data_IF_040195142820
#
_entry.id   IF_040195142820
#
_cell.length_a   1.000
_cell.length_b   1.000
_cell.length_c   1.000
_cell.angle_alpha   90.00
_cell.angle_beta   90.00
_cell.angle_gamma   90.00
#
_symmetry.space_group_name_H-M   'P 1'
#
loop_
_entity.id
_entity.type
_entity.pdbx_description
1 polymer ?
#
# COMPACT_ATOMS: atom_id res chain seq x y z
N UNK A 1 4.51 21.91 -3.63
CA UNK A 1 3.57 21.62 -4.52
C UNK A 1 3.67 19.94 -4.96
N UNK A 2 2.96 19.38 -3.93
CA UNK A 2 2.57 17.58 -4.21
C UNK A 2 1.27 17.76 -4.32
N UNK A 3 0.63 17.97 -5.30
CA UNK A 3 -0.79 17.69 -5.74
C UNK A 3 -1.33 16.40 -5.79
N UNK A 4 -0.56 15.53 -6.23
CA UNK A 4 -0.52 14.22 -7.20
C UNK A 4 -1.32 13.12 -6.05
N UNK A 5 -0.71 13.09 -4.53
CA UNK A 5 -1.17 12.26 -3.83
C UNK A 5 -2.12 12.78 -3.00
N UNK A 6 -1.95 13.92 -2.26
CA UNK A 6 -3.57 14.75 -2.13
C UNK A 6 -4.84 14.57 -2.87
N UNK A 7 -5.11 14.86 -4.09
CA UNK A 7 -5.94 14.72 -4.32
C UNK A 7 -6.30 13.60 -5.80
N UNK A 8 -5.61 12.80 -5.79
CA UNK A 8 -5.81 11.47 -6.67
C UNK A 8 -6.28 10.18 -6.07
N UNK A 9 -6.15 10.31 -4.29
CA UNK A 9 -6.25 9.08 -3.67
C UNK A 9 -6.91 9.59 -2.40
N UNK A 10 -8.31 10.11 -2.16
CA UNK A 10 -8.83 10.60 -0.80
C UNK A 10 -8.69 9.34 0.16
N UNK A 11 -7.46 9.84 0.79
CA UNK A 11 -7.05 8.87 2.22
C UNK A 11 -5.89 9.58 2.80
N UNK A 12 -5.46 9.66 4.41
CA UNK A 12 -4.57 9.58 5.49
C UNK A 12 -3.73 8.39 5.33
N UNK A 13 -2.84 8.92 4.51
CA UNK A 13 -1.17 7.84 4.18
C UNK A 13 -0.58 8.10 6.08
N UNK A 14 -0.70 6.86 6.78
CA UNK A 14 0.38 7.45 7.86
C UNK A 14 1.69 6.85 7.51
N UNK A 15 1.79 5.85 6.99
CA UNK A 15 3.50 5.16 6.66
C UNK A 15 3.28 4.15 5.84
N UNK A 16 3.96 4.13 4.96
CA UNK A 16 4.12 3.36 3.40
C UNK A 16 5.39 2.18 3.58
N UNK A 17 5.82 0.88 3.55
CA UNK A 17 6.26 0.08 4.09
C UNK A 17 6.55 -0.31 2.67
N UNK A 18 7.92 -0.23 1.78
CA UNK A 18 8.37 -1.14 0.79
C UNK A 18 9.35 -2.26 1.55
N UNK A 19 9.38 -3.12 0.91
CA UNK A 19 10.19 -4.77 1.33
C UNK A 19 10.60 -5.00 0.32
N UNK A 20 11.85 -5.63 0.64
CA UNK A 20 12.02 -6.37 -0.67
C UNK A 20 12.80 -5.32 -1.78
N UNK A 21 13.08 -4.38 -1.76
CA UNK A 21 13.67 -3.27 -2.14
C UNK A 21 14.95 -4.07 -3.23
N UNK A 22 15.23 -4.01 -4.53
CA UNK A 22 15.74 -4.65 -5.17
C UNK A 22 17.09 -3.09 -6.04
N UNK A 23 17.84 -3.22 -6.02
CA UNK A 23 18.71 -2.35 -6.77
C UNK A 23 17.93 -0.77 -7.73
N UNK A 24 16.89 -1.44 -8.37
CA UNK A 24 16.08 -0.39 -8.97
C UNK A 24 15.30 0.81 -8.02
N UNK A 25 14.47 -0.17 -7.44
CA UNK A 25 14.12 0.24 -5.82
C UNK A 25 14.12 1.91 -5.95
N UNK A 26 16.16 2.30 -5.26
CA UNK A 26 16.29 3.69 -4.92
C UNK A 26 16.34 4.32 -6.28
N UNK A 27 16.92 4.28 -7.33
CA UNK A 27 16.49 5.45 -8.47
C UNK A 27 15.19 5.70 -8.91
N UNK A 28 14.25 4.47 -8.81
CA UNK A 28 12.96 5.04 -9.13
C UNK A 28 12.80 5.71 -7.78
N UNK A 29 12.84 5.59 -6.77
CA UNK A 29 12.32 6.44 -5.65
C UNK A 29 12.64 7.92 -5.48
N UNK A 30 13.99 8.04 -6.09
CA UNK A 30 14.81 9.67 -6.76
C UNK A 30 13.99 10.77 -7.32
N UNK A 31 13.30 9.81 -8.11
CA UNK A 31 12.26 10.30 -9.45
C UNK A 31 11.22 10.66 -8.81
N UNK A 32 10.73 10.14 -7.69
CA UNK A 32 9.43 10.08 -7.09
C UNK A 32 9.26 10.89 -6.13
N UNK A 33 10.74 11.13 -5.63
CA UNK A 33 10.70 11.69 -4.04
C UNK A 33 10.35 13.64 -4.39
N UNK A 34 10.63 13.44 -5.26
CA UNK A 34 10.40 15.48 -5.34
C UNK A 34 9.37 15.59 -5.74
N UNK A 35 8.22 15.04 -6.30
CA UNK A 35 6.76 15.42 -6.53
C UNK A 35 5.92 15.00 -5.27
N UNK A 36 6.94 14.56 -4.21
CA UNK A 36 6.16 14.64 -2.88
C UNK A 36 6.45 15.26 -1.81
N UNK A 37 5.49 15.92 -0.92
CA UNK A 37 5.80 16.78 0.27
C UNK A 37 6.44 15.72 1.54
N UNK A 38 8.02 16.73 1.91
CA UNK A 38 8.63 16.29 3.22
C UNK A 38 7.48 15.44 3.91
N UNK A 39 6.01 15.80 4.70
CA UNK A 39 5.85 14.72 5.28
C UNK A 39 5.31 13.40 4.89
N UNK A 40 5.30 13.33 3.19
CA UNK A 40 4.72 12.04 2.71
C UNK A 40 6.34 11.31 2.89
N UNK A 41 7.34 11.74 2.31
CA UNK A 41 8.82 11.23 2.33
C UNK A 41 9.36 10.93 3.85
N UNK A 42 8.90 11.28 4.90
CA UNK A 42 9.32 11.19 6.16
C UNK A 42 8.35 9.52 6.26
N UNK A 43 7.70 9.65 5.74
CA UNK A 43 6.50 8.03 5.89
C UNK A 43 6.42 6.96 4.96
N UNK A 44 7.52 7.08 4.25
CA UNK A 44 8.47 6.09 3.65
C UNK A 44 9.32 5.27 3.77
N UNK A 45 9.53 3.60 4.29
CA UNK A 45 10.51 3.28 4.47
C UNK A 45 10.95 1.97 3.97
N UNK A 46 12.17 1.73 3.81
CA UNK A 46 12.30 0.62 3.21
C UNK A 46 13.05 -0.10 3.28
N UNK A 47 12.71 -1.21 3.38
CA UNK A 47 12.95 -2.82 4.59
C UNK A 47 13.73 -4.01 3.27
N UNK A 48 14.63 -4.31 3.37
CA UNK A 48 15.89 -5.10 3.22
C UNK A 48 15.47 -6.47 2.83
N UNK A 49 15.00 -6.65 3.89
CA UNK A 49 14.01 -7.96 5.02
C UNK A 49 12.77 -8.09 5.31
N UNK A 50 11.69 -8.78 5.10
CA UNK A 50 10.79 -8.73 6.16
C UNK A 50 10.80 -9.10 7.39
N UNK A 51 11.60 -9.26 8.10
CA UNK A 51 12.32 -9.53 9.80
C UNK A 51 11.61 -8.05 10.18
N UNK A 52 12.04 -6.97 9.47
CA UNK A 52 12.24 -5.59 9.94
C UNK A 52 10.72 -4.63 10.33
N UNK A 53 9.97 -5.75 9.22
CA UNK A 53 8.64 -5.14 9.17
C UNK A 53 7.73 -5.68 10.88
N UNK A 54 8.12 -6.39 11.68
CA UNK A 54 7.75 -7.01 13.13
C UNK A 54 7.75 -5.67 13.80
N UNK A 55 8.90 -4.77 13.26
CA UNK A 55 9.32 -3.69 14.33
C UNK A 55 8.09 -2.81 14.46
N UNK A 56 7.23 -2.85 13.52
CA UNK A 56 5.92 -1.95 13.15
C UNK A 56 4.65 -2.42 12.99
N UNK A 57 4.87 -4.04 12.53
CA UNK A 57 3.75 -4.55 12.48
C UNK A 57 3.39 -6.13 13.49
N UNK A 58 2.80 -6.41 13.95
CA UNK A 58 2.70 -7.73 14.81
C UNK A 58 2.90 -8.75 13.70
N UNK A 59 3.37 -9.92 13.97
CA UNK A 59 3.58 -11.03 13.15
C UNK A 59 1.78 -12.02 12.73
N UNK A 60 1.02 -11.13 13.95
CA UNK A 60 0.05 -11.70 14.12
C UNK A 60 -1.10 -11.63 12.69
N UNK A 61 -0.56 -10.36 12.50
CA UNK A 61 -1.58 -9.85 11.29
C UNK A 61 -1.18 -9.93 9.98
N UNK A 62 0.61 -10.08 9.95
CA UNK A 62 0.82 -10.08 8.62
C UNK A 62 0.76 -11.72 7.93
N UNK A 63 0.77 -11.81 6.45
CA UNK A 63 0.43 -12.78 5.99
C UNK A 63 1.81 -13.96 6.20
N UNK A 64 1.88 -15.08 5.90
CA UNK A 64 2.76 -16.21 6.02
C UNK A 64 3.77 -15.92 5.02
N UNK A 65 3.05 -15.40 3.74
CA UNK A 65 4.18 -15.06 2.54
C UNK A 65 5.17 -13.56 3.33
N UNK A 66 4.70 -13.25 3.87
CA UNK A 66 5.90 -11.78 4.70
C UNK A 66 6.58 -12.48 5.74
N UNK A 67 6.24 -13.72 6.15
CA UNK A 67 6.79 -14.69 7.56
C UNK A 67 6.02 -13.84 9.21
N UNK A 68 5.01 -13.83 8.73
CA UNK A 68 4.05 -13.86 9.80
C UNK A 68 2.82 -14.99 10.32
N UNK A 69 2.18 -15.03 11.04
CA UNK A 69 1.18 -15.99 11.07
C UNK A 69 -0.22 -16.06 10.65
N UNK A 70 -0.71 -15.12 9.83
CA UNK A 70 -1.81 -14.71 8.92
C UNK A 70 -1.67 -15.90 7.96
N UNK A 71 -2.67 -17.32 8.33
CA UNK A 71 -2.75 -17.95 7.55
C UNK A 71 -3.55 -17.64 6.08
N UNK A 72 -4.47 -17.27 6.66
CA UNK A 72 -5.82 -17.12 5.37
C UNK A 72 -5.90 -16.03 4.64
N UNK A 73 -5.85 -16.23 3.24
CA UNK A 73 -5.81 -15.25 2.20
C UNK A 73 -7.05 -14.25 2.21
N UNK A 74 -7.00 -13.61 3.34
CA UNK A 74 -8.26 -12.54 3.37
C UNK A 74 -8.24 -11.09 2.23
N UNK A 75 -6.93 -11.05 1.83
CA UNK A 75 -7.05 -9.92 0.84
C UNK A 75 -7.66 -11.13 -0.58
N UNK A 76 -8.04 -11.87 -0.77
CA UNK A 76 -9.03 -12.22 -1.74
C UNK A 76 -10.06 -12.51 -1.82
N UNK A 77 -10.44 -13.41 -0.92
CA UNK A 77 -11.75 -12.77 -0.14
C UNK A 77 -12.56 -11.65 -0.35
N UNK A 78 -11.75 -10.63 0.47
CA UNK A 78 -11.81 -9.28 0.59
C UNK A 78 -11.71 -8.44 -0.77
N UNK A 79 -11.25 -8.53 -1.53
CA UNK A 79 -11.21 -8.41 -3.08
C UNK A 79 -11.85 -8.71 -3.51
N UNK A 80 -12.78 -9.88 -3.83
CA UNK A 80 -14.00 -10.70 -4.17
C UNK A 80 -15.08 -9.80 -3.42
N UNK A 81 -15.11 -9.22 -2.52
CA UNK A 81 -16.46 -8.95 -1.76
C UNK A 81 -16.55 -7.57 -2.06
N UNK A 82 -15.13 -6.66 -2.12
CA UNK A 82 -15.37 -5.45 -2.45
C UNK A 82 -15.63 -5.01 -4.01
N UNK A 83 -15.02 -6.16 -5.04
CA UNK A 83 -16.04 -6.14 -6.29
C UNK A 83 -17.57 -6.69 -6.51
N UNK A 84 -17.20 -7.39 -5.67
CA UNK A 84 -19.32 -7.69 -5.46
C UNK A 84 -20.28 -6.57 -5.19
N UNK A 85 -19.46 -5.81 -3.91
CA UNK A 85 -20.38 -4.80 -3.66
C UNK A 85 -20.46 -3.04 -4.30
N UNK A 86 -18.91 -3.13 -5.29
CA UNK A 86 -19.07 -2.55 -6.31
C UNK A 86 -20.30 -2.41 -7.57
N UNK A 87 -20.84 -3.62 -7.54
CA UNK A 87 -21.96 -3.39 -8.30
C UNK A 87 -23.14 -3.15 -8.13
N UNK A 88 -23.27 -2.73 -6.88
CA UNK A 88 -24.60 -2.20 -6.53
C UNK A 88 -24.22 -0.97 -6.43
N UNK A 89 -24.15 0.14 -7.53
CA UNK A 89 -23.70 1.00 -7.93
C UNK A 89 -25.06 2.55 -6.74
N UNK A 90 -24.04 3.77 -6.43
CA UNK A 90 -24.48 4.80 -5.64
C UNK A 90 -24.96 5.74 -7.46
N UNK A 91 -26.01 5.20 -8.04
CA UNK A 91 -27.04 5.97 -8.65
C UNK A 91 -26.03 6.60 -9.93
N UNK A 92 -24.79 6.90 -10.25
CA UNK A 92 -24.09 7.78 -11.06
C UNK A 92 -22.88 7.29 -11.84
N UNK A 93 -22.31 6.32 -10.92
CA UNK A 93 -20.71 6.12 -11.10
C UNK A 93 -20.59 5.10 -12.32
N UNK A 94 -19.83 5.36 -13.29
CA UNK A 94 -19.70 4.32 -14.17
C UNK A 94 -18.98 3.09 -13.73
N UNK A 95 -18.63 1.50 -14.09
CA UNK A 95 -17.92 0.65 -13.48
C UNK A 95 -16.93 0.75 -14.48
N UNK A 96 -15.76 0.74 -12.93
CA UNK A 96 -13.92 0.31 -13.78
C UNK A 96 -13.90 -1.28 -14.00
N UNK A 97 -13.28 -0.93 -15.36
CA UNK A 97 -12.62 -2.07 -16.16
C UNK A 97 -10.94 -2.71 -15.29
N UNK A 98 -11.50 -3.77 -14.05
CA UNK A 98 -10.18 -4.16 -13.84
C UNK A 98 -10.54 -5.53 -13.81
#
# INVERSE_FOLDING_TARGET
MSTVIKHCIPGRYKEIHIINENVLVKPCWKIIEVFLSEKIRNRVHFHSSTEKLFDYFPRAILPTEYGGDLIENQMENWSRKANADHKHHGVTGQPNFF
#
